data_IF_739004690072
#
_entry.id   IF_739004690072
#
_cell.length_a   1.000
_cell.length_b   1.000
_cell.length_c   1.000
_cell.angle_alpha   90.00
_cell.angle_beta   90.00
_cell.angle_gamma   90.00
#
_symmetry.space_group_name_H-M   'P 1'
#
loop_
_entity.id
_entity.type
_entity.pdbx_description
1 polymer ?
#
# COMPACT_ATOMS: atom_id res chain seq x y z
N UNK A 1 7.09 -11.06 -8.09
CA UNK A 1 4.97 -10.35 -8.86
C UNK A 1 5.26 -8.94 -9.42
N UNK A 2 4.52 -8.92 -10.39
CA UNK A 2 4.82 -7.64 -11.27
C UNK A 2 4.25 -6.71 -10.72
N UNK A 3 4.18 -5.61 -11.47
CA UNK A 3 3.51 -3.93 -10.53
C UNK A 3 1.89 -4.49 -10.79
N UNK A 4 1.62 -4.58 -11.41
CA UNK A 4 0.20 -4.74 -11.77
C UNK A 4 -0.54 -5.89 -10.23
N UNK A 5 -0.01 -6.69 -10.40
CA UNK A 5 -0.39 -7.69 -9.19
C UNK A 5 -0.06 -6.48 -7.90
N UNK A 6 0.93 -6.26 -7.14
CA UNK A 6 1.29 -5.29 -6.29
C UNK A 6 -0.02 -4.46 -6.25
N UNK A 7 0.06 -3.87 -7.12
CA UNK A 7 -1.56 -2.52 -7.35
C UNK A 7 -2.73 -2.93 -7.45
N UNK A 8 -3.06 -4.01 -7.88
CA UNK A 8 -4.33 -4.63 -7.24
C UNK A 8 -4.22 -5.06 -6.20
N UNK A 9 -3.28 -6.09 -4.99
CA UNK A 9 -3.63 -6.45 -3.90
C UNK A 9 -3.41 -4.62 -3.13
N UNK A 10 -2.79 -3.72 -3.81
CA UNK A 10 -2.96 -2.65 -2.70
C UNK A 10 -4.16 -2.00 -2.74
N UNK A 11 -4.54 -1.74 -3.82
CA UNK A 11 -6.15 -1.09 -4.28
C UNK A 11 -7.05 -1.49 -3.34
N UNK A 12 -7.10 -2.99 -3.81
CA UNK A 12 -7.83 -4.30 -2.71
C UNK A 12 -7.97 -3.92 -1.18
N UNK A 13 -6.56 -3.92 -0.81
CA UNK A 13 -6.75 -3.85 0.58
C UNK A 13 -6.91 -2.20 0.96
N UNK A 14 -6.20 -1.50 0.37
CA UNK A 14 -6.75 -0.09 0.59
C UNK A 14 -8.17 -0.02 0.83
N UNK A 15 -8.72 0.00 -0.73
CA UNK A 15 -10.14 -0.12 -0.77
C UNK A 15 -11.25 -0.77 0.30
N UNK A 16 -10.64 -2.17 0.83
CA UNK A 16 -11.13 -3.00 1.73
C UNK A 16 -11.11 -2.23 3.57
N UNK A 17 -9.66 -1.86 3.45
CA UNK A 17 -9.41 -1.63 4.84
C UNK A 17 -9.61 0.23 5.66
N UNK A 18 -10.24 0.87 4.07
CA UNK A 18 -9.76 2.20 4.90
C UNK A 18 -11.27 2.64 4.04
N UNK A 19 -11.64 2.06 3.26
CA UNK A 19 -13.06 1.93 2.62
C UNK A 19 -12.86 3.12 1.44
N UNK A 20 -11.73 3.58 0.57
CA UNK A 20 -11.09 4.34 -0.36
C UNK A 20 -11.74 3.66 -1.56
N UNK A 21 -12.68 4.69 -2.26
CA UNK A 21 -13.00 4.45 -3.45
C UNK A 21 -11.82 4.10 -4.40
N UNK A 22 -11.82 3.11 -5.38
CA UNK A 22 -10.98 2.58 -6.21
C UNK A 22 -10.43 3.76 -7.08
N UNK A 23 -11.37 4.77 -7.18
CA UNK A 23 -10.99 6.04 -8.35
C UNK A 23 -9.87 6.74 -7.72
N UNK A 24 -10.01 6.83 -6.49
CA UNK A 24 -8.87 7.86 -5.67
C UNK A 24 -7.37 7.30 -5.28
N UNK A 25 -7.47 5.73 -5.72
CA UNK A 25 -6.38 4.89 -5.21
C UNK A 25 -5.52 5.18 -6.50
N UNK A 26 -4.82 6.32 -7.15
CA UNK A 26 -4.47 6.38 -7.99
C UNK A 26 -3.16 6.46 -7.73
N UNK A 27 -1.71 6.27 -8.86
CA UNK A 27 -0.55 6.21 -8.41
C UNK A 27 0.25 7.34 -7.78
N UNK A 28 -0.57 8.43 -8.37
CA UNK A 28 -0.15 9.99 -7.81
C UNK A 28 -0.73 10.70 -6.68
N UNK A 29 -1.70 9.66 -6.21
CA UNK A 29 -2.88 9.71 -4.88
C UNK A 29 -1.69 9.77 -3.56
N UNK A 30 -1.99 10.80 -3.00
CA UNK A 30 -0.59 11.09 -1.67
C UNK A 30 -1.69 9.90 -0.30
N UNK A 31 -0.80 9.04 0.17
CA UNK A 31 -1.86 8.67 1.22
C UNK A 31 -1.93 9.25 2.49
N UNK A 32 -1.54 10.53 2.96
CA UNK A 32 -1.45 11.19 3.98
C UNK A 32 -2.24 12.02 3.56
N UNK A 33 -2.13 13.10 2.34
CA UNK A 33 -2.72 14.56 2.08
C UNK A 33 -4.07 14.51 1.02
N UNK A 34 -4.19 13.22 0.43
CA UNK A 34 -5.24 12.73 -0.70
C UNK A 34 -6.05 11.62 0.26
N UNK A 35 -5.82 10.83 0.44
CA UNK A 35 -6.51 9.98 1.40
C UNK A 35 -6.47 9.43 2.55
N UNK A 36 -6.35 10.68 3.60
CA UNK A 36 -6.32 10.77 5.00
C UNK A 36 -6.03 9.31 5.99
N UNK A 37 -4.79 8.82 4.89
CA UNK A 37 -4.21 7.74 5.94
C UNK A 37 -3.02 8.05 6.57
N UNK A 38 -3.15 7.96 8.27
CA UNK A 38 -2.23 8.31 8.84
C UNK A 38 -1.00 7.47 9.19
N UNK A 39 -0.32 7.49 10.37
CA UNK A 39 0.71 6.75 10.11
C UNK A 39 0.58 5.25 11.15
N UNK A 40 -0.52 5.25 11.83
CA UNK A 40 -1.17 4.12 12.45
C UNK A 40 -1.59 3.30 10.91
N UNK A 41 -2.31 4.15 10.64
CA UNK A 41 -2.87 3.04 9.26
C UNK A 41 -2.26 2.64 8.18
N UNK A 42 -0.96 3.07 8.31
CA UNK A 42 0.35 2.99 7.52
C UNK A 42 0.72 1.62 7.76
N UNK A 43 1.18 1.71 9.53
CA UNK A 43 1.60 0.20 9.72
C UNK A 43 0.30 -1.17 9.87
N UNK A 44 -0.90 -0.45 9.86
CA UNK A 44 -1.89 -1.55 9.66
C UNK A 44 -1.77 -2.44 8.31
N UNK A 45 -2.03 -1.06 7.44
CA UNK A 45 -1.79 -1.62 6.02
C UNK A 45 -0.89 -2.57 5.53
N UNK A 46 0.48 -2.41 6.29
CA UNK A 46 1.58 -3.00 5.61
C UNK A 46 1.51 -4.44 6.48
N UNK A 47 0.84 -4.56 7.93
CA UNK A 47 0.44 -5.64 8.43
C UNK A 47 -0.63 -6.86 7.70
N UNK A 48 -1.31 -6.04 6.88
CA UNK A 48 -2.24 -6.84 6.50
C UNK A 48 -1.40 -7.32 5.01
N UNK A 49 -0.88 -6.45 3.97
CA UNK A 49 -0.30 -6.43 2.42
C UNK A 49 0.60 -7.53 3.18
N UNK A 50 1.37 -7.64 4.33
CA UNK A 50 2.05 -8.87 4.54
C UNK A 50 2.23 -10.17 4.58
N UNK A 51 0.64 -10.31 5.61
CA UNK A 51 -0.21 -10.99 6.20
C UNK A 51 -0.56 -11.87 4.70
N UNK A 52 -1.00 -10.80 3.79
CA UNK A 52 -1.54 -11.81 2.19
C UNK A 52 -0.24 -12.02 1.17
N UNK A 53 0.73 -11.48 1.83
CA UNK A 53 1.82 -11.91 0.87
C UNK A 53 2.87 -13.08 1.67
N UNK A 54 1.95 -13.46 3.24
CA UNK A 54 2.73 -14.51 4.12
C UNK A 54 4.11 -14.14 4.45
N UNK A 55 4.71 -12.97 4.53
CA UNK A 55 5.62 -12.23 4.68
C UNK A 55 5.95 -10.99 5.90
N UNK A 56 6.79 -10.95 6.35
CA UNK A 56 6.85 -9.54 7.00
C UNK A 56 7.14 -8.77 6.34
N UNK A 57 6.25 -7.33 5.99
CA UNK A 57 7.11 -6.08 5.41
C UNK A 57 7.90 -5.41 6.38
N UNK A 58 9.13 -4.91 5.80
CA UNK A 58 10.03 -3.88 7.18
C UNK A 58 8.99 -2.52 7.31
N UNK A 59 8.93 -2.17 8.05
CA UNK A 59 8.75 -0.59 7.74
C UNK A 59 9.36 0.66 7.18
N UNK A 60 10.83 0.03 7.32
CA UNK A 60 11.53 0.98 6.79
C UNK A 60 10.91 0.84 5.09
N UNK A 61 10.77 -0.08 4.53
CA UNK A 61 10.25 0.20 3.18
C UNK A 61 9.05 0.95 2.80
N UNK A 62 8.32 1.23 3.42
CA UNK A 62 7.17 2.11 3.72
C UNK A 62 7.67 3.36 4.10
N UNK A 63 8.27 3.64 4.97
CA UNK A 63 8.83 5.02 5.17
C UNK A 63 8.68 6.38 4.98
N UNK A 64 9.58 5.46 3.36
CA UNK A 64 9.91 6.48 2.35
C UNK A 64 8.17 6.79 1.42
N UNK A 65 7.42 5.47 1.65
CA UNK A 65 6.19 5.26 0.79
C UNK A 65 5.11 6.71 1.09
N UNK A 66 5.07 7.94 0.39
CA UNK A 66 4.05 8.73 0.48
C UNK A 66 3.08 9.24 -0.47
N UNK A 67 2.72 8.16 -1.22
CA UNK A 67 1.74 7.88 -2.56
C UNK A 67 1.70 6.32 -2.89
N UNK A 68 0.62 5.58 -3.15
CA UNK A 68 0.24 4.68 -3.67
C UNK A 68 0.94 4.21 -4.35
N UNK A 69 1.34 4.81 -5.38
CA UNK A 69 2.20 4.24 -6.39
C UNK A 69 3.92 3.55 -5.69
N UNK A 70 4.39 4.93 -4.91
CA UNK A 70 5.51 4.18 -3.78
C UNK A 70 5.34 2.92 -2.79
N UNK A 71 3.89 2.89 -3.03
CA UNK A 71 3.60 1.36 -1.53
C UNK A 71 3.54 0.36 -3.03
N UNK A 72 2.97 0.75 -3.71
CA UNK A 72 2.45 -0.50 -4.99
C UNK A 72 4.34 -1.30 -5.54
N UNK A 73 5.11 -0.03 -5.48
CA UNK A 73 6.58 -0.30 -6.36
C UNK A 73 6.95 -0.90 -4.64
N UNK A 74 7.30 -0.38 -3.44
CA UNK A 74 7.60 -1.10 -2.57
C UNK A 74 7.29 -2.27 -2.29
N UNK A 75 6.03 -3.21 -2.67
CA UNK A 75 5.29 -4.47 -2.61
C UNK A 75 5.76 -4.84 -3.98
N UNK A 76 6.11 -4.48 -5.15
CA UNK A 76 6.30 -5.32 -6.33
C UNK A 76 8.04 -5.76 -5.73
N UNK A 77 8.84 -5.02 -5.01
CA UNK A 77 10.18 -4.59 -5.13
C UNK A 77 9.93 -5.70 -4.20
N UNK A 78 9.40 -6.20 -3.45
CA UNK A 78 9.41 -7.16 -2.19
C UNK A 78 9.36 -8.59 -2.75
N UNK A 79 9.13 -9.26 -3.66
CA UNK A 79 8.97 -9.81 -4.73
C UNK A 79 10.37 -10.84 -5.69
N UNK A 80 11.42 -9.87 -5.88
CA UNK A 80 12.73 -9.79 -6.41
C UNK A 80 13.72 -10.24 -5.66
#
# INVERSE_FOLDING_TARGET
>A
MTREDASELVVRTLSEAFEIPRERLTDDAHLFNDLGIDSIDAVDLLARLGKTLGRRIPPESFRSARSVGDVINAVAALDT
#
